data_IF_736654506337
#
_entry.id   IF_736654506337
#
_cell.length_a   1.000
_cell.length_b   1.000
_cell.length_c   1.000
_cell.angle_alpha   90.00
_cell.angle_beta   90.00
_cell.angle_gamma   90.00
#
_symmetry.space_group_name_H-M   'P 1'
#
loop_
_entity.id
_entity.type
_entity.pdbx_description
1 polymer ?
#
# COMPACT_ATOMS: atom_id res chain seq x y z
N UNK A 1 4.92 -18.46 -3.72
CA UNK A 1 5.72 -17.08 -3.33
C UNK A 1 5.76 -16.55 -1.44
N UNK A 2 6.83 -16.06 -1.33
CA UNK A 2 6.69 -16.39 0.95
C UNK A 2 6.04 -14.72 0.39
N UNK A 3 5.14 -14.09 0.73
CA UNK A 3 4.50 -13.01 0.93
C UNK A 3 5.43 -12.04 2.11
N UNK A 4 6.06 -12.76 3.46
CA UNK A 4 5.71 -12.45 4.67
C UNK A 4 7.49 -11.16 4.53
N UNK A 5 7.48 -10.76 5.06
CA UNK A 5 8.53 -9.44 5.62
C UNK A 5 9.04 -8.95 3.96
N UNK A 6 8.63 -8.62 3.26
CA UNK A 6 8.64 -7.71 2.16
C UNK A 6 8.36 -6.38 2.10
N UNK A 7 9.11 -5.65 1.09
CA UNK A 7 8.11 -4.34 0.50
C UNK A 7 6.94 -4.03 0.17
N UNK A 8 6.18 -3.48 1.26
CA UNK A 8 4.48 -3.06 0.71
C UNK A 8 4.56 -1.91 0.49
N UNK A 9 3.54 -1.82 -0.55
CA UNK A 9 2.98 0.23 -0.90
C UNK A 9 1.96 0.65 -0.51
N UNK A 10 1.53 1.37 -0.21
CA UNK A 10 0.29 1.39 0.10
C UNK A 10 0.05 2.35 -1.45
N UNK A 11 -1.40 1.72 -2.07
CA UNK A 11 -1.52 2.16 -3.25
C UNK A 11 -2.81 3.71 -3.49
N UNK A 12 -2.30 4.63 -3.34
CA UNK A 12 -3.52 5.99 -3.46
C UNK A 12 -3.60 5.56 -5.07
N UNK A 13 -5.50 5.53 -5.22
CA UNK A 13 -6.34 5.43 -6.61
C UNK A 13 -6.54 6.74 -6.33
N UNK A 14 -6.49 7.15 -7.75
CA UNK A 14 -7.23 8.31 -8.19
C UNK A 14 -8.12 8.28 -9.47
N UNK A 15 -9.55 8.86 -9.23
CA UNK A 15 -10.05 8.66 -10.72
C UNK A 15 -10.22 7.25 -11.05
N UNK A 16 -9.86 6.03 -9.77
CA UNK A 16 -10.19 4.66 -10.43
C UNK A 16 -9.03 3.82 -10.82
N UNK A 17 -7.87 5.09 -10.96
CA UNK A 17 -6.70 4.44 -11.30
C UNK A 17 -5.69 4.47 -10.58
N UNK A 18 -4.42 4.41 -10.25
CA UNK A 18 -3.08 4.72 -9.46
C UNK A 18 -3.05 5.95 -10.11
N UNK A 19 -2.95 6.45 -8.29
CA UNK A 19 -2.48 8.07 -8.40
C UNK A 19 -0.66 7.80 -9.09
N UNK A 20 -0.25 9.53 -9.71
CA UNK A 20 1.24 9.88 -10.18
C UNK A 20 1.82 9.07 -8.85
N UNK A 21 1.63 9.69 -7.71
CA UNK A 21 2.38 9.67 -6.61
C UNK A 21 2.83 7.97 -6.43
N UNK A 22 1.99 7.30 -6.34
CA UNK A 22 1.60 5.57 -6.50
C UNK A 22 2.46 5.01 -7.37
N UNK A 23 2.29 5.39 -8.65
CA UNK A 23 3.35 5.02 -9.58
C UNK A 23 5.17 5.30 -8.99
N UNK A 24 5.28 6.33 -8.42
CA UNK A 24 7.05 7.12 -7.86
C UNK A 24 6.96 6.34 -6.90
N UNK A 25 5.77 5.71 -6.06
CA UNK A 25 6.29 4.42 -4.99
C UNK A 25 6.81 3.26 -5.03
N UNK A 26 5.94 3.10 -5.99
CA UNK A 26 6.01 1.19 -6.52
C UNK A 26 7.43 1.44 -7.22
N UNK A 27 8.15 2.36 -8.07
CA UNK A 27 9.49 2.55 -8.06
C UNK A 27 10.33 2.24 -7.66
N UNK A 28 10.03 3.17 -6.64
CA UNK A 28 11.01 3.21 -5.28
C UNK A 28 11.22 1.93 -4.23
N UNK A 29 9.87 1.18 -4.51
CA UNK A 29 9.80 -0.21 -3.77
C UNK A 29 10.75 -1.15 -4.62
N UNK A 30 10.67 -1.48 -5.98
CA UNK A 30 11.32 -2.07 -6.74
C UNK A 30 12.71 -1.79 -6.34
N UNK A 31 13.17 -0.48 -6.45
CA UNK A 31 14.74 -0.08 -6.32
C UNK A 31 15.65 -0.63 -4.74
N UNK A 32 14.06 -0.65 -4.29
CA UNK A 32 14.47 -1.24 -2.27
C UNK A 32 14.48 -2.68 -2.48
N UNK A 33 13.38 -3.31 -2.79
CA UNK A 33 13.43 -4.76 -2.71
C UNK A 33 14.36 -5.53 -3.54
N UNK A 34 14.69 -5.18 -4.80
CA UNK A 34 15.93 -5.75 -5.12
C UNK A 34 17.36 -5.22 -4.72
N UNK A 35 17.65 -4.33 -3.80
CA UNK A 35 18.39 -4.54 -3.08
C UNK A 35 19.20 -5.38 -1.89
N UNK A 36 17.55 -5.60 -1.33
CA UNK A 36 17.40 -6.34 -0.53
C UNK A 36 17.04 -8.02 -1.12
N UNK A 37 16.64 -8.72 -1.81
CA UNK A 37 16.06 -9.33 -2.49
C UNK A 37 14.72 -9.60 -1.48
N UNK A 38 13.93 -8.96 -1.67
CA UNK A 38 12.38 -8.84 -1.19
C UNK A 38 11.41 -8.81 -2.39
N UNK A 39 10.52 -8.69 -2.18
CA UNK A 39 9.22 -8.38 -3.21
C UNK A 39 8.77 -7.39 -3.18
N UNK A 40 7.89 -6.90 -3.77
CA UNK A 40 6.73 -5.75 -3.52
C UNK A 40 5.58 -5.96 -3.55
N UNK A 41 4.64 -5.78 -2.54
CA UNK A 41 3.71 -6.08 -2.54
C UNK A 41 2.24 -4.73 -2.53
N UNK A 42 2.00 -4.51 -3.18
CA UNK A 42 1.06 -3.37 -3.13
C UNK A 42 -0.12 -3.50 -2.40
N UNK A 43 -0.40 -2.75 -1.41
CA UNK A 43 -1.99 -2.74 -0.70
C UNK A 43 -3.22 -1.48 -1.39
N UNK A 44 -3.83 -2.60 -1.90
CA UNK A 44 -4.77 -1.38 -2.36
C UNK A 44 -6.21 -1.61 -1.74
N UNK A 45 -6.96 -0.68 -1.31
CA UNK A 45 -8.01 -0.30 -0.71
C UNK A 45 -9.15 0.71 -1.90
N UNK A 46 -10.39 0.23 -1.78
CA UNK A 46 -11.20 0.96 -2.75
C UNK A 46 -12.47 -0.41 -2.58
N UNK A 47 -13.56 0.81 -3.38
CA UNK A 47 -14.70 0.35 -4.27
C UNK A 47 -14.41 -0.83 -5.45
N UNK A 48 -13.66 -0.58 -5.74
CA UNK A 48 -13.45 -1.03 -7.09
C UNK A 48 -11.71 -1.32 -7.67
N UNK A 49 -11.06 -2.30 -7.23
CA UNK A 49 -9.74 -2.31 -7.33
C UNK A 49 -9.42 -3.00 -8.22
N UNK A 50 -10.20 -3.62 -9.16
CA UNK A 50 -9.38 -4.31 -10.53
C UNK A 50 -8.43 -3.28 -11.15
N UNK A 51 -8.71 -2.44 -11.79
CA UNK A 51 -7.88 -1.83 -12.37
C UNK A 51 -6.61 -1.26 -11.72
N UNK A 52 -6.41 -0.80 -10.82
CA UNK A 52 -5.31 0.07 -9.90
C UNK A 52 -4.35 -1.23 -9.70
N UNK A 53 -4.95 -2.62 -9.65
CA UNK A 53 -4.54 -3.70 -8.82
C UNK A 53 -3.71 -4.33 -10.22
N UNK A 54 -4.09 -4.39 -11.45
CA UNK A 54 -3.58 -4.29 -12.66
C UNK A 54 -2.37 -3.82 -13.30
N UNK A 55 -2.58 -2.24 -12.94
CA UNK A 55 -1.68 -1.36 -13.03
C UNK A 55 -0.51 -1.41 -12.04
N UNK A 56 -0.78 -1.98 -10.56
CA UNK A 56 0.44 -2.33 -10.10
C UNK A 56 1.22 -3.30 -10.46
N UNK A 57 0.95 -4.17 -10.83
CA UNK A 57 1.49 -5.37 -11.45
C UNK A 57 2.68 -4.34 -12.61
N UNK A 58 2.22 -3.84 -13.45
CA UNK A 58 2.31 -3.35 -14.65
C UNK A 58 3.38 -2.90 -14.00
N UNK A 59 3.62 -1.36 -12.86
CA UNK A 59 4.53 -0.76 -12.33
C UNK A 59 5.72 -1.61 -11.53
N UNK A 60 5.71 -2.70 -11.61
CA UNK A 60 6.45 -3.16 -10.64
C UNK A 60 6.07 -4.33 -9.27
N UNK A 61 5.16 -3.90 -9.04
CA UNK A 61 4.49 -5.08 -7.80
C UNK A 61 4.75 -6.50 -7.86
N UNK A 62 5.23 -7.43 -7.26
CA UNK A 62 4.93 -8.93 -7.41
C UNK A 62 4.00 -9.43 -7.17
N UNK A 63 3.23 -8.42 -6.57
CA UNK A 63 1.84 -8.89 -6.19
C UNK A 63 0.93 -8.05 -5.59
N UNK A 64 -0.70 -8.10 -5.37
CA UNK A 64 -1.09 -7.34 -4.51
C UNK A 64 -2.11 -7.77 -3.81
N UNK A 65 -2.73 -7.43 -2.47
CA UNK A 65 -3.69 -7.26 -1.61
C UNK A 65 -4.33 -6.18 -1.40
N UNK A 66 -5.48 -6.06 -1.81
CA UNK A 66 -6.06 -6.18 -1.83
C UNK A 66 -7.84 -6.30 -1.26
N UNK A 67 -8.34 -4.97 -0.78
CA UNK A 67 -9.26 -5.27 0.10
C UNK A 67 -10.88 -4.07 -0.31
N UNK A 68 -11.91 -4.83 -1.10
CA UNK A 68 -12.61 -4.56 -1.70
C UNK A 68 -14.22 -4.24 -1.43
N UNK A 69 -14.28 -2.89 -0.73
CA UNK A 69 -15.48 -2.78 -0.55
C UNK A 69 -16.28 -1.65 -0.42
N UNK A 70 -17.85 -1.44 -0.67
CA UNK A 70 -18.28 -0.34 -1.05
C UNK A 70 -18.28 0.70 -0.20
N UNK A 71 -17.89 0.65 0.86
CA UNK A 71 -17.69 1.51 1.94
C UNK A 71 -16.33 1.96 1.90
N UNK A 72 -15.35 1.51 0.71
CA UNK A 72 -14.16 2.63 0.31
C UNK A 72 -14.20 3.01 -0.85
N UNK A 73 -15.02 3.51 -0.93
CA UNK A 73 -15.52 3.86 -2.49
C UNK A 73 -14.86 5.37 -2.23
N UNK A 74 -14.68 6.16 -1.15
CA UNK A 74 -13.61 7.62 -0.55
C UNK A 74 -13.20 7.41 0.60
N UNK A 75 -12.61 8.03 0.63
CA UNK A 75 -11.26 7.84 1.21
C UNK A 75 -11.76 8.31 3.26
N UNK A 76 -11.68 7.50 3.71
CA UNK A 76 -12.50 7.34 5.24
C UNK A 76 -11.12 7.15 6.71
N UNK A 77 -10.89 7.58 7.37
CA UNK A 77 -9.49 7.46 8.37
C UNK A 77 -9.63 5.93 9.32
N UNK A 78 -10.51 5.58 9.27
CA UNK A 78 -10.92 4.76 10.67
C UNK A 78 -11.37 3.63 9.43
N UNK A 79 -12.10 3.46 8.17
CA UNK A 79 -12.10 2.28 7.75
C UNK A 79 -11.28 1.78 6.76
N UNK A 80 -10.21 2.86 6.62
CA UNK A 80 -8.92 2.56 5.60
C UNK A 80 -7.37 1.93 6.33
N UNK A 81 -7.75 2.40 7.58
CA UNK A 81 -6.71 2.17 8.70
C UNK A 81 -7.09 0.83 9.06
N UNK A 82 -8.35 0.75 8.96
CA UNK A 82 -8.96 -1.11 9.63
C UNK A 82 -7.98 -1.54 8.42
N UNK A 83 -8.58 -1.44 7.61
CA UNK A 83 -8.13 -2.57 5.83
C UNK A 83 -6.84 -2.75 5.69
N UNK A 84 -5.83 -1.65 6.12
CA UNK A 84 -4.57 -1.64 5.62
C UNK A 84 -4.12 -2.27 6.99
N UNK A 85 -4.23 -1.85 8.53
CA UNK A 85 -3.73 -2.40 9.18
C UNK A 85 -4.01 -4.20 9.37
N UNK A 86 -4.83 -4.45 8.75
CA UNK A 86 -5.72 -6.13 8.44
C UNK A 86 -4.95 -6.76 7.52
N UNK A 87 -4.32 -5.93 6.31
CA UNK A 87 -3.56 -6.97 5.39
C UNK A 87 -1.74 -6.90 6.23
N UNK A 88 -1.65 -5.56 6.68
CA UNK A 88 -0.57 -5.77 7.29
C UNK A 88 -0.38 -6.87 8.50
N UNK A 89 -1.12 -7.21 9.35
CA UNK A 89 -0.77 -8.33 9.94
C UNK A 89 -1.22 -9.42 9.73
N UNK A 90 -1.46 -10.10 8.28
CA UNK A 90 -1.48 -11.03 7.54
C UNK A 90 -0.43 -11.22 6.55
N UNK A 91 -0.10 -9.90 6.09
CA UNK A 91 1.48 -10.16 5.27
C UNK A 91 2.82 -9.73 6.02
N UNK A 92 2.72 -9.15 7.26
CA UNK A 92 4.05 -8.90 8.11
C UNK A 92 5.22 -8.47 7.32
N UNK A 93 4.37 -6.96 7.02
CA UNK A 93 5.77 -6.84 5.68
C UNK A 93 7.38 -5.88 6.93
N UNK A 94 8.03 -5.60 6.03
CA UNK A 94 9.46 -5.64 6.84
C UNK A 94 9.63 -3.59 6.43
N UNK A 95 8.52 -3.23 5.58
CA UNK A 95 8.48 -1.53 5.68
C UNK A 95 7.00 -1.53 4.57
N UNK A 96 6.09 -0.81 5.29
CA UNK A 96 5.27 -0.22 4.49
C UNK A 96 5.42 1.42 4.15
N UNK A 97 5.41 1.58 2.61
CA UNK A 97 5.63 2.99 2.14
C UNK A 97 4.73 3.41 1.67
N UNK A 98 4.02 4.79 2.23
CA UNK A 98 3.18 5.79 1.78
C UNK A 98 3.45 6.93 1.17
N UNK A 99 2.99 7.30 0.55
CA UNK A 99 2.77 8.40 -0.53
C UNK A 99 2.78 9.76 0.93
N UNK A 100 2.83 10.86 0.03
CA UNK A 100 2.97 12.05 1.12
C UNK A 100 1.19 13.15 1.23
N UNK A 101 0.60 12.68 -0.03
CA UNK A 101 -0.52 13.26 0.27
C UNK A 101 -1.22 13.39 1.09
N UNK A 102 -2.51 14.23 1.48
CA UNK A 102 -3.09 14.65 2.84
C UNK A 102 -3.77 13.17 3.20
N UNK A 103 -4.18 12.49 2.36
CA UNK A 103 -5.01 11.09 2.74
C UNK A 103 -3.95 10.31 3.47
N UNK A 104 -3.30 9.78 2.79
CA UNK A 104 -1.90 9.29 3.05
C UNK A 104 -1.05 9.19 4.05
N UNK A 105 -0.75 10.71 4.04
CA UNK A 105 -0.25 11.13 5.91
C UNK A 105 -1.12 10.73 6.62
N UNK A 106 -2.43 11.10 6.71
CA UNK A 106 -3.45 10.83 7.46
C UNK A 106 -3.23 9.04 8.15
N UNK A 107 -3.10 8.40 7.03
CA UNK A 107 -3.34 7.07 7.33
C UNK A 107 -2.31 6.50 7.44
N UNK A 108 -0.77 7.13 7.27
CA UNK A 108 0.61 6.78 7.79
C UNK A 108 0.18 7.39 9.22
N UNK A 109 0.03 8.12 9.59
CA UNK A 109 0.38 8.54 11.35
C UNK A 109 -0.82 7.66 12.02
N UNK A 110 -2.02 7.09 11.40
CA UNK A 110 -2.89 6.25 12.23
C UNK A 110 -2.38 4.90 12.09
N UNK A 111 -1.42 4.32 11.43
CA UNK A 111 -0.28 2.78 10.72
C UNK A 111 0.43 2.88 11.98
N UNK A 112 0.95 4.18 11.74
CA UNK A 112 2.49 4.36 12.81
C UNK A 112 2.10 3.83 13.81
N UNK A 113 1.00 4.50 14.92
CA UNK A 113 0.39 4.40 15.77
C UNK A 113 -0.20 3.36 16.34
N UNK A 114 -0.64 2.69 15.16
CA UNK A 114 -1.20 1.33 15.37
C UNK A 114 -0.17 0.08 15.38
N UNK A 115 0.69 0.34 14.54
CA UNK A 115 1.72 -0.91 14.29
C UNK A 115 2.86 -0.91 14.54
N UNK A 116 3.51 0.17 14.99
CA UNK A 116 4.59 0.69 15.62
C UNK A 116 5.64 1.30 14.87
N UNK A 117 6.22 2.73 15.66
CA UNK A 117 7.39 2.78 14.91
C UNK A 117 8.24 2.04 13.96
N UNK A 118 8.43 3.22 12.97
CA UNK A 118 9.57 2.10 12.15
C UNK A 118 9.08 1.54 11.26
N UNK A 119 8.17 0.85 11.48
CA UNK A 119 7.18 -0.41 9.90
C UNK A 119 6.76 0.88 8.57
N UNK A 120 6.53 1.75 8.79
CA UNK A 120 5.43 2.63 8.05
C UNK A 120 6.77 3.97 7.65
N UNK A 121 6.98 4.13 6.40
CA UNK A 121 7.75 4.96 5.97
C UNK A 121 7.28 6.01 5.36
N UNK A 122 7.36 7.23 5.36
CA UNK A 122 7.20 8.31 4.38
C UNK A 122 8.09 8.62 3.29
N UNK A 123 7.68 9.09 1.92
CA UNK A 123 8.35 9.13 1.13
C UNK A 123 7.99 10.32 0.36
#
# INVERSE_FOLDING_TARGET
MELKQNICVYIEIAGGALSPLSIELLGKARQLADAKGKKVVAFVAGADTAKASQEAISYGADAVAAVEDGALAAYDSVLYTKAIAALAEKYEPSVILIGGSPDSRDLGGRLSAQLGVGLVADC
#
